data_IF_807612171510
#
_entry.id   IF_807612171510
#
_cell.length_a   1.000
_cell.length_b   1.000
_cell.length_c   1.000
_cell.angle_alpha   90.00
_cell.angle_beta   90.00
_cell.angle_gamma   90.00
#
_symmetry.space_group_name_H-M   'P 1'
#
loop_
_entity.id
_entity.type
_entity.pdbx_description
1 polymer ?
#
# COMPACT_ATOMS: atom_id res chain seq x y z
N UNK A 1 -30.24 -5.59 -8.13
CA UNK A 1 -28.92 -6.12 -7.60
C UNK A 1 -28.79 -5.90 -6.20
N UNK A 2 -27.42 -7.02 -5.95
CA UNK A 2 -26.87 -7.36 -4.49
C UNK A 2 -25.76 -6.71 -4.67
N UNK A 3 -25.02 -5.59 -4.59
CA UNK A 3 -23.70 -4.85 -4.38
C UNK A 3 -23.03 -6.56 -3.31
N UNK A 4 -22.11 -6.90 -3.92
CA UNK A 4 -20.81 -7.58 -3.30
C UNK A 4 -20.07 -6.80 -2.99
N UNK A 5 -19.31 -6.52 -2.13
CA UNK A 5 -17.68 -5.45 -1.95
C UNK A 5 -16.80 -6.30 -1.79
N UNK A 6 -17.03 -8.07 -1.80
CA UNK A 6 -15.83 -8.63 -1.49
C UNK A 6 -14.73 -8.65 -0.03
N UNK A 7 -15.40 -7.54 0.62
CA UNK A 7 -14.44 -7.40 1.71
C UNK A 7 -14.44 -8.71 2.93
N UNK A 8 -13.02 -8.83 3.83
CA UNK A 8 -12.99 -9.81 4.58
C UNK A 8 -14.17 -10.06 5.56
N UNK A 9 -14.13 -10.93 6.38
CA UNK A 9 -15.22 -10.83 7.40
C UNK A 9 -14.89 -10.46 9.23
N UNK A 10 -15.46 -10.24 9.68
CA UNK A 10 -14.93 -10.25 11.02
C UNK A 10 -14.95 -8.98 11.58
N UNK A 11 -14.19 -8.69 12.67
CA UNK A 11 -14.20 -7.20 13.23
C UNK A 11 -12.96 -6.21 12.54
N UNK A 12 -13.60 -5.26 12.34
CA UNK A 12 -12.41 -4.44 11.42
C UNK A 12 -11.39 -4.09 12.03
N UNK A 13 -11.29 -3.60 12.81
CA UNK A 13 -9.35 -3.91 13.54
C UNK A 13 -8.87 -5.14 13.22
N UNK A 14 -9.58 -6.59 12.92
CA UNK A 14 -8.57 -7.85 12.80
C UNK A 14 -9.24 -7.96 11.32
N UNK A 15 -9.80 -7.56 10.55
CA UNK A 15 -10.60 -7.94 9.42
C UNK A 15 -9.17 -8.91 8.40
N UNK A 16 -8.41 -7.45 7.83
CA UNK A 16 -7.39 -7.50 7.18
C UNK A 16 -6.25 -8.79 8.00
N UNK A 17 -5.51 -8.58 9.00
CA UNK A 17 -4.52 -9.39 9.47
C UNK A 17 -5.30 -10.64 9.18
N UNK A 18 -7.06 -11.32 10.10
CA UNK A 18 -7.43 -12.20 9.70
C UNK A 18 -7.21 -12.87 8.52
N UNK A 19 -8.08 -11.83 7.10
CA UNK A 19 -7.67 -12.40 6.10
C UNK A 19 -6.47 -12.86 5.33
N UNK A 20 -5.30 -12.32 5.96
CA UNK A 20 -4.21 -12.22 5.19
C UNK A 20 -3.61 -13.68 6.01
N UNK A 21 -3.57 -13.76 7.06
CA UNK A 21 -3.62 -15.51 7.93
C UNK A 21 -4.09 -16.44 7.23
N UNK A 22 -5.12 -16.31 6.69
CA UNK A 22 -6.32 -17.62 6.12
C UNK A 22 -5.86 -17.84 4.52
N UNK A 23 -4.84 -16.90 4.39
CA UNK A 23 -5.00 -16.81 2.34
C UNK A 23 -3.80 -18.00 2.05
N UNK A 24 -4.01 -18.96 1.14
CA UNK A 24 -3.08 -20.04 0.47
C UNK A 24 -2.29 -19.47 -0.50
N UNK A 25 -1.03 -20.20 0.48
CA UNK A 25 0.15 -19.23 0.02
C UNK A 25 0.70 -20.40 -1.80
N UNK A 26 1.22 -19.50 -1.96
CA UNK A 26 1.66 -19.71 -3.33
C UNK A 26 2.90 -20.41 -3.19
N UNK A 27 3.45 -22.05 -3.75
CA UNK A 27 4.63 -22.36 -3.68
C UNK A 27 5.80 -21.85 -4.65
N UNK A 28 6.65 -21.63 -3.77
CA UNK A 28 8.09 -21.05 -4.81
C UNK A 28 8.08 -21.73 -6.18
N UNK A 29 7.93 -23.09 -5.61
CA UNK A 29 7.95 -23.64 -7.62
C UNK A 29 7.32 -23.46 -8.62
N UNK A 30 5.91 -23.43 -8.11
CA UNK A 30 4.69 -22.46 -8.87
C UNK A 30 4.60 -20.31 -9.33
N UNK A 31 5.32 -20.37 -8.31
CA UNK A 31 5.14 -18.26 -8.90
C UNK A 31 5.61 -18.26 -10.76
N UNK A 32 6.94 -19.26 -10.66
CA UNK A 32 7.21 -19.03 -12.39
C UNK A 32 6.15 -19.12 -13.15
N UNK A 33 5.34 -19.93 -12.86
CA UNK A 33 4.36 -20.48 -13.72
C UNK A 33 2.73 -19.38 -13.99
N UNK A 34 2.41 -18.27 -13.05
CA UNK A 34 2.13 -17.59 -12.71
C UNK A 34 2.03 -16.48 -13.53
N UNK A 35 1.86 -16.09 -14.55
CA UNK A 35 2.44 -14.61 -15.59
C UNK A 35 1.09 -13.87 -14.95
N UNK A 36 1.48 -12.25 -14.42
CA UNK A 36 0.89 -11.32 -14.15
C UNK A 36 1.21 -10.19 -14.97
N UNK A 37 0.19 -9.27 -15.38
CA UNK A 37 0.36 -8.11 -16.43
C UNK A 37 -0.35 -6.84 -15.12
N UNK A 38 0.61 -6.06 -14.85
CA UNK A 38 0.44 -5.31 -14.72
C UNK A 38 0.93 -3.93 -15.27
N UNK A 39 -0.83 -2.79 -15.93
CA UNK A 39 -0.72 -1.95 -16.14
C UNK A 39 -0.58 -0.51 -16.25
N UNK A 40 0.06 0.36 -16.11
CA UNK A 40 0.81 1.25 -15.47
C UNK A 40 1.78 1.42 -14.77
N UNK A 41 2.45 2.36 -14.80
CA UNK A 41 3.99 2.66 -14.19
C UNK A 41 4.17 3.97 -13.05
N UNK A 42 3.32 4.21 -12.58
CA UNK A 42 2.78 4.81 -11.43
C UNK A 42 3.72 4.05 -10.21
N UNK A 43 3.48 5.02 -9.19
CA UNK A 43 3.73 4.27 -7.78
C UNK A 43 3.15 2.85 -7.15
N UNK A 44 1.61 3.03 -7.63
CA UNK A 44 1.06 1.49 -7.15
C UNK A 44 1.56 0.36 -8.26
N UNK A 45 1.97 0.89 -9.67
CA UNK A 45 2.19 -0.14 -10.36
C UNK A 45 3.49 -0.79 -10.62
N UNK A 46 4.33 0.20 -10.08
CA UNK A 46 5.95 0.29 -10.14
C UNK A 46 6.28 -0.92 -8.92
N UNK A 47 5.45 -0.34 -7.50
CA UNK A 47 5.60 -0.98 -6.31
C UNK A 47 5.37 -2.56 -6.51
N UNK A 48 3.64 -3.02 -6.96
CA UNK A 48 3.22 -4.08 -7.22
C UNK A 48 4.19 -4.62 -8.07
N UNK A 49 5.22 -4.60 -9.12
CA UNK A 49 5.18 -5.00 -10.45
C UNK A 49 7.15 -5.15 -9.50
N UNK A 50 7.48 -4.70 -9.10
CA UNK A 50 8.63 -4.90 -8.06
C UNK A 50 8.85 -5.85 -7.52
N UNK A 51 7.29 -5.69 -5.77
CA UNK A 51 7.14 -6.67 -5.23
C UNK A 51 7.25 -8.26 -5.96
N UNK A 52 6.60 -8.61 -7.05
CA UNK A 52 5.73 -9.65 -7.16
C UNK A 52 7.02 -10.28 -8.36
N UNK A 53 7.57 -9.42 -8.56
CA UNK A 53 9.15 -10.36 -9.47
C UNK A 53 9.98 -10.29 -8.44
N UNK A 54 10.38 -9.79 -7.27
CA UNK A 54 10.71 -9.80 -6.20
C UNK A 54 10.10 -11.97 -5.67
N UNK A 55 9.55 -11.34 -5.23
CA UNK A 55 9.01 -12.58 -4.78
C UNK A 55 8.87 -14.55 -6.01
N UNK A 56 9.25 -13.75 -7.09
CA UNK A 56 9.77 -14.77 -8.52
C UNK A 56 8.66 -15.34 -9.71
N UNK A 57 7.57 -14.09 -9.25
CA UNK A 57 6.70 -14.44 -10.39
C UNK A 57 6.89 -13.84 -11.73
N UNK A 58 6.19 -14.20 -12.85
CA UNK A 58 6.62 -13.92 -14.29
C UNK A 58 5.71 -12.15 -14.29
N UNK A 59 6.07 -11.01 -13.98
CA UNK A 59 5.42 -10.30 -14.24
C UNK A 59 5.48 -8.96 -15.68
N UNK A 60 4.60 -8.71 -16.34
CA UNK A 60 5.01 -7.81 -17.40
C UNK A 60 4.18 -6.85 -17.12
N UNK A 61 5.23 -5.59 -17.66
CA UNK A 61 4.71 -4.57 -17.12
C UNK A 61 4.41 -3.82 -18.30
N UNK A 62 2.96 -2.75 -18.27
CA UNK A 62 2.73 -1.83 -19.85
C UNK A 62 2.81 -0.66 -19.15
N UNK A 63 3.17 0.34 -20.03
CA UNK A 63 2.61 1.95 -19.59
C UNK A 63 2.52 2.55 -20.97
N UNK A 64 1.64 3.21 -20.74
CA UNK A 64 1.35 4.10 -22.27
C UNK A 64 2.09 5.63 -22.30
N UNK A 65 3.03 6.11 -21.81
CA UNK A 65 3.57 6.97 -21.53
C UNK A 65 5.01 6.58 -22.05
N UNK A 66 5.50 7.71 -22.97
CA UNK A 66 7.04 7.02 -23.51
C UNK A 66 8.15 6.50 -22.73
N UNK A 67 7.76 6.87 -21.02
CA UNK A 67 8.86 6.55 -20.10
C UNK A 67 8.16 5.73 -18.88
N UNK A 68 8.16 5.17 -18.58
CA UNK A 68 7.91 4.49 -17.84
C UNK A 68 7.68 5.66 -15.85
N UNK A 69 8.89 6.62 -15.95
CA UNK A 69 9.24 7.80 -15.38
C UNK A 69 8.00 9.25 -15.44
N UNK A 70 7.33 9.03 -15.98
CA UNK A 70 6.31 10.04 -16.64
C UNK A 70 4.96 9.63 -16.11
N UNK A 71 4.43 8.33 -15.30
CA UNK A 71 3.41 8.65 -14.72
C UNK A 71 3.08 9.82 -14.20
N UNK A 72 2.19 10.51 -13.77
CA UNK A 72 1.54 11.21 -12.80
C UNK A 72 1.92 11.31 -11.63
N UNK A 73 2.50 10.81 -11.15
CA UNK A 73 2.76 10.07 -9.51
C UNK A 73 4.27 10.83 -9.43
N UNK A 74 5.01 11.50 -10.81
CA UNK A 74 6.26 12.05 -9.94
C UNK A 74 6.16 13.73 -10.04
N UNK A 75 4.70 14.06 -10.61
CA UNK A 75 4.65 15.22 -9.81
C UNK A 75 3.86 15.82 -8.49
N UNK A 76 3.82 14.40 -7.79
CA UNK A 76 3.36 14.55 -6.19
C UNK A 76 4.51 15.00 -4.88
N UNK A 77 3.78 16.58 -4.51
CA UNK A 77 5.11 17.63 -3.38
C UNK A 77 5.12 17.03 -2.52
N UNK A 78 3.55 17.08 -1.91
CA UNK A 78 3.72 17.09 -0.31
C UNK A 78 4.38 16.16 0.72
N UNK A 79 3.86 14.56 0.22
CA UNK A 79 4.27 13.78 1.24
C UNK A 79 3.37 12.46 0.86
N UNK A 80 3.80 11.88 2.06
CA UNK A 80 2.95 10.41 2.03
C UNK A 80 2.57 10.38 3.71
N UNK A 81 1.22 10.42 4.14
CA UNK A 81 0.67 10.20 5.81
C UNK A 81 0.72 9.15 6.19
N UNK A 82 1.23 8.60 7.47
CA UNK A 82 1.46 7.65 7.84
C UNK A 82 1.31 8.14 9.42
N UNK A 83 0.76 6.67 10.00
CA UNK A 83 0.12 6.40 11.69
C UNK A 83 1.89 5.96 12.56
N UNK A 84 2.89 6.71 11.96
CA UNK A 84 4.15 6.87 12.41
C UNK A 84 4.56 8.17 13.36
N UNK A 85 4.56 7.36 14.74
CA UNK A 85 4.02 8.69 15.84
C UNK A 85 6.31 8.95 16.62
N UNK A 86 6.90 9.13 15.07
CA UNK A 86 8.26 9.35 15.62
C UNK A 86 8.44 10.71 16.87
N UNK A 87 7.55 11.22 16.61
CA UNK A 87 6.86 12.99 17.40
C UNK A 87 6.71 12.79 18.82
N UNK A 88 5.97 11.37 19.09
CA UNK A 88 5.56 11.24 20.49
C UNK A 88 4.07 11.91 20.77
N UNK A 89 3.98 12.26 19.39
CA UNK A 89 2.42 13.01 19.18
C UNK A 89 1.35 11.91 19.60
N UNK A 90 1.32 11.08 20.03
CA UNK A 90 0.35 9.67 20.38
C UNK A 90 -0.78 9.82 18.90
N UNK A 91 -0.01 9.71 17.76
CA UNK A 91 -0.21 8.93 16.74
C UNK A 91 -0.64 7.46 16.67
N UNK A 92 -1.85 6.77 15.87
CA UNK A 92 -1.94 5.47 15.64
C UNK A 92 -2.73 5.53 14.41
N UNK A 93 -2.70 4.09 14.24
CA UNK A 93 -3.49 3.40 13.04
C UNK A 93 -5.24 3.75 13.19
N UNK A 94 -5.67 4.04 14.49
CA UNK A 94 -6.95 4.35 14.60
C UNK A 94 -7.67 5.92 14.56
N UNK A 95 -6.34 7.03 14.76
CA UNK A 95 -6.30 8.19 14.54
C UNK A 95 -6.71 8.05 12.50
N UNK A 96 -5.10 7.90 12.34
CA UNK A 96 -5.33 8.29 10.62
C UNK A 96 -6.98 7.55 9.85
N UNK A 97 -6.89 6.66 9.94
CA UNK A 97 -7.99 5.75 9.58
C UNK A 97 -9.43 6.82 10.03
N UNK A 98 -9.77 7.42 11.10
CA UNK A 98 -10.81 8.35 11.55
C UNK A 98 -10.69 9.65 10.77
N UNK A 99 -9.35 10.16 10.90
CA UNK A 99 -8.76 11.39 9.88
C UNK A 99 -9.13 10.85 8.18
N UNK A 100 -9.36 10.07 7.93
CA UNK A 100 -9.75 9.16 6.34
C UNK A 100 -10.94 9.27 6.34
N UNK A 101 -11.82 8.62 7.11
CA UNK A 101 -13.22 8.62 7.07
C UNK A 101 -14.11 9.98 6.89
N UNK A 102 -13.31 10.85 8.33
CA UNK A 102 -14.25 11.73 7.82
C UNK A 102 -13.78 13.20 7.15
N UNK A 103 -12.62 12.60 6.16
CA UNK A 103 -12.59 13.69 5.35
C UNK A 103 -12.73 13.18 4.03
N UNK A 104 -13.39 11.51 3.60
CA UNK A 104 -13.64 11.03 3.03
C UNK A 104 -15.61 11.01 2.52
N UNK A 105 -15.80 12.07 3.72
CA UNK A 105 -17.32 12.30 4.19
C UNK A 105 -17.99 11.19 4.31
N UNK A 106 -17.93 10.11 4.95
CA UNK A 106 -18.02 8.83 5.33
C UNK A 106 -18.62 8.27 4.32
N UNK A 107 -18.05 8.20 2.97
CA UNK A 107 -18.50 7.85 1.79
C UNK A 107 -17.32 6.40 1.53
N UNK A 108 -16.37 6.48 1.78
CA UNK A 108 -15.54 5.74 2.02
C UNK A 108 -15.65 4.31 2.71
N UNK A 109 -15.25 3.20 1.67
CA UNK A 109 -15.40 1.97 2.72
C UNK A 109 -14.59 1.89 3.71
N UNK A 110 -14.82 1.14 4.88
CA UNK A 110 -14.56 1.50 6.34
C UNK A 110 -13.17 0.30 6.54
N UNK A 111 -13.55 -0.89 5.87
CA UNK A 111 -12.52 -1.86 5.66
C UNK A 111 -11.26 -1.49 5.12
N UNK A 112 -11.20 -0.95 3.86
CA UNK A 112 -10.39 -0.97 2.60
C UNK A 112 -9.35 0.47 3.60
N UNK A 113 -10.29 1.51 4.38
CA UNK A 113 -9.60 2.68 4.83
C UNK A 113 -8.53 2.32 5.92
N UNK A 114 -8.96 1.28 6.92
CA UNK A 114 -8.94 0.81 8.24
C UNK A 114 -7.17 -0.44 7.73
N UNK A 115 -7.47 -0.65 6.58
CA UNK A 115 -6.25 -1.96 5.95
C UNK A 115 -5.41 -0.59 5.41
N UNK A 116 -5.73 0.54 5.19
CA UNK A 116 -4.63 1.46 4.32
C UNK A 116 -3.71 2.20 5.75
N UNK A 117 -4.89 2.69 6.87
CA UNK A 117 -4.08 3.22 7.98
C UNK A 117 -3.14 1.82 8.45
N UNK A 118 -3.66 0.62 8.69
CA UNK A 118 -2.56 -0.44 9.16
C UNK A 118 -1.68 -0.81 8.61
N UNK A 119 -1.29 -0.22 7.29
CA UNK A 119 0.15 -0.70 6.19
C UNK A 119 0.76 0.81 6.30
N UNK A 120 0.04 1.66 6.56
CA UNK A 120 0.87 3.07 5.96
C UNK A 120 2.36 2.83 6.72
N UNK A 121 2.48 2.97 7.86
CA UNK A 121 4.23 2.63 8.66
C UNK A 121 5.17 1.69 7.59
N UNK A 122 4.41 0.18 7.43
CA UNK A 122 4.92 -0.25 6.19
C UNK A 122 5.46 0.48 4.95
N UNK A 123 4.64 1.31 4.38
CA UNK A 123 5.09 1.62 2.72
C UNK A 123 5.92 2.93 3.23
N UNK A 124 5.74 3.72 4.40
CA UNK A 124 6.90 4.21 4.80
C UNK A 124 8.56 3.39 5.00
N UNK A 125 8.76 2.69 5.64
CA UNK A 125 9.49 1.59 5.87
C UNK A 125 10.11 0.92 4.77
N UNK A 126 9.28 0.55 3.87
CA UNK A 126 9.46 0.23 2.47
C UNK A 126 10.28 0.90 1.57
N UNK A 127 9.68 2.33 1.23
CA UNK A 127 10.60 3.47 0.33
C UNK A 127 11.88 3.87 1.12
N UNK A 128 11.69 3.71 2.59
CA UNK A 128 13.07 4.38 2.69
C UNK A 128 14.16 3.00 3.14
N UNK A 129 13.87 1.56 2.84
CA UNK A 129 14.71 0.86 2.37
C UNK A 129 14.85 0.79 1.08
N UNK A 130 14.51 1.35 0.53
CA UNK A 130 14.39 1.14 -1.32
C UNK A 130 15.61 2.98 -1.21
N UNK A 131 15.78 3.25 -0.60
CA UNK A 131 16.92 4.06 -0.50
C UNK A 131 15.68 5.87 -0.87
N UNK A 132 14.43 5.92 -1.09
CA UNK A 132 13.73 7.09 -1.37
C UNK A 132 14.51 8.30 0.04
N UNK A 133 14.73 9.32 -0.75
CA UNK A 133 15.22 10.26 0.29
C UNK A 133 14.49 10.83 0.89
N UNK A 134 13.98 10.85 2.05
CA UNK A 134 12.86 11.40 2.52
C UNK A 134 13.99 12.40 3.93
N UNK A 135 13.42 13.36 4.26
CA UNK A 135 13.87 14.50 5.23
C UNK A 135 14.12 13.98 6.27
N UNK A 136 14.51 14.51 7.07
CA UNK A 136 14.87 13.92 8.47
C UNK A 136 15.02 14.97 8.82
N UNK A 137 14.93 14.53 10.34
CA UNK A 137 14.60 15.82 12.07
C UNK A 137 16.35 15.60 12.04
N UNK A 138 16.58 16.88 13.00
CA UNK A 138 17.98 16.64 13.67
C UNK A 138 18.84 15.21 14.35
N UNK A 139 17.55 14.79 14.59
CA UNK A 139 17.77 13.10 15.35
C UNK A 139 18.41 12.17 14.62
N UNK A 140 18.29 11.98 13.27
CA UNK A 140 18.79 11.34 11.83
C UNK A 140 17.06 10.30 11.87
N UNK A 141 16.00 10.93 12.73
CA UNK A 141 14.66 10.06 12.24
C UNK A 141 13.85 10.53 11.17
N UNK A 142 13.02 9.97 10.66
CA UNK A 142 11.82 10.56 9.45
C UNK A 142 11.53 12.06 9.51
#
# INVERSE_FOLDING_TARGET
>A
MKLDAKIPEGPLAEKWTKHKNSLKLVNPANKKKLNIIVVGTGLAGSAAASTLAELGYNVQVFCYQDTPRRAHSVAAQGGINAAKNYKNDNDSVYRLFYDMIKGGDYRAREANVYRAAEVSNLVIDHYTAMGVPFARDYGGLL
#
